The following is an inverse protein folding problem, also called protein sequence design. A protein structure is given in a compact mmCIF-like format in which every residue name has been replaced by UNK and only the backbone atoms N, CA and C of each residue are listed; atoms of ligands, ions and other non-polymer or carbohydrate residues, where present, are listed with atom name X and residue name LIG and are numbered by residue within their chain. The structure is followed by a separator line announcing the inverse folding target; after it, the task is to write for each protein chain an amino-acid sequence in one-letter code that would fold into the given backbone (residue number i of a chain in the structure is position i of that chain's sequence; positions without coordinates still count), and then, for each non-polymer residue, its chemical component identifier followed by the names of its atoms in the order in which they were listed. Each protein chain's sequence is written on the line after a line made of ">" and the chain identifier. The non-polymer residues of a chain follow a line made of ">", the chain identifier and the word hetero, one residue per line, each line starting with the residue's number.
data_IF_306487358137
#
_entry.id   IF_306487358137
#
_cell.length_a   1.000
_cell.length_b   1.000
_cell.length_c   1.000
_cell.angle_alpha   90.00
_cell.angle_beta   90.00
_cell.angle_gamma   90.00
#
_symmetry.space_group_name_H-M   'P 1'
#
loop_
_entity.id
_entity.type
_entity.pdbx_description
1 polymer ?
#
# COMPACT_ATOMS: atom_id res chain seq x y z
N UNK A 1 4.30 -5.81 11.37
CA UNK A 1 3.99 -5.47 10.01
C UNK A 1 4.34 -6.41 9.18
N UNK A 2 5.67 -6.94 9.29
CA UNK A 2 6.32 -7.46 7.57
C UNK A 2 5.54 -8.95 7.94
N UNK A 3 5.27 -9.51 8.73
CA UNK A 3 4.38 -10.55 8.93
C UNK A 3 3.08 -10.66 8.28
N UNK A 4 2.54 -10.01 8.09
CA UNK A 4 1.30 -9.43 7.55
C UNK A 4 1.65 -9.29 5.88
N UNK A 5 2.68 -8.54 5.44
CA UNK A 5 3.01 -8.45 4.31
C UNK A 5 3.30 -9.88 3.55
N UNK A 6 3.85 -10.58 4.30
CA UNK A 6 4.11 -12.17 3.86
C UNK A 6 3.14 -13.05 3.77
N UNK A 7 2.18 -13.18 4.86
CA UNK A 7 1.33 -14.07 4.30
C UNK A 7 0.00 -13.49 3.18
N UNK A 8 0.09 -12.50 3.54
CA UNK A 8 -0.78 -11.51 2.06
C UNK A 8 -0.38 -12.11 0.76
N UNK A 9 0.89 -11.84 0.77
CA UNK A 9 1.79 -12.08 -0.31
C UNK A 9 1.84 -13.38 -1.16
N UNK A 10 2.04 -14.45 0.20
CA UNK A 10 1.90 -15.95 -0.45
C UNK A 10 0.53 -16.16 -0.31
N UNK A 11 -0.65 -15.69 0.39
CA UNK A 11 -2.08 -16.35 0.03
C UNK A 11 -1.91 -15.72 -1.44
N UNK A 12 -2.06 -14.61 -1.93
CA UNK A 12 -2.08 -13.79 -2.92
C UNK A 12 -1.57 -14.81 -3.99
N UNK A 13 -0.45 -15.18 -3.95
CA UNK A 13 0.14 -15.84 -4.66
C UNK A 13 -0.34 -17.86 -5.21
N UNK A 14 -0.84 -18.03 -3.78
CA UNK A 14 -1.38 -19.37 -3.85
C UNK A 14 -2.76 -19.75 -4.56
N UNK A 15 -3.51 -17.97 -4.20
CA UNK A 15 -4.73 -17.96 -4.84
C UNK A 15 -4.97 -18.27 -6.34
N UNK A 16 -3.97 -17.22 -6.65
CA UNK A 16 -3.93 -16.67 -8.26
C UNK A 16 -2.99 -17.95 -8.99
N UNK A 17 -2.62 -18.87 -8.34
CA UNK A 17 -1.91 -19.82 -9.39
C UNK A 17 -3.08 -21.02 -9.24
N UNK A 18 -3.45 -21.09 -8.19
CA UNK A 18 -4.57 -21.95 -8.24
C UNK A 18 -5.84 -21.34 -9.15
N UNK A 19 -5.91 -20.60 -9.27
CA UNK A 19 -7.03 -19.92 -10.14
C UNK A 19 -6.25 -19.82 -12.18
N UNK A 20 -5.21 -19.70 -12.20
CA UNK A 20 -4.84 -19.71 -13.01
C UNK A 20 -4.33 -21.15 -14.00
N UNK A 21 -4.60 -22.07 -13.38
CA UNK A 21 -4.53 -23.94 -12.99
C UNK A 21 -5.83 -24.00 -13.54
N UNK A 22 -6.49 -23.83 -12.85
CA UNK A 22 -8.09 -23.65 -13.27
C UNK A 22 -8.71 -23.24 -14.56
N UNK A 23 -8.14 -22.51 -14.69
CA UNK A 23 -8.81 -21.23 -15.77
C UNK A 23 -7.31 -21.92 -17.27
N UNK A 24 -6.90 -22.52 -17.20
CA UNK A 24 -5.87 -22.96 -18.11
C UNK A 24 -5.26 -21.40 -18.54
N UNK A 25 -4.99 -20.69 -17.76
CA UNK A 25 -3.98 -19.24 -17.67
C UNK A 25 -4.98 -18.17 -18.29
N UNK A 26 -6.22 -18.66 -18.33
CA UNK A 26 -6.99 -17.50 -18.97
C UNK A 26 -7.83 -16.56 -17.86
N UNK A 27 -7.29 -16.02 -16.85
CA UNK A 27 -7.62 -14.96 -16.02
C UNK A 27 -7.73 -13.60 -16.32
N UNK A 28 -9.59 -13.20 -16.35
CA UNK A 28 -9.66 -11.35 -16.24
C UNK A 28 -9.19 -10.71 -15.42
N UNK A 29 -8.00 -10.47 -15.94
CA UNK A 29 -7.21 -9.11 -14.87
C UNK A 29 -8.35 -8.16 -14.17
N UNK A 30 -8.98 -7.84 -15.16
CA UNK A 30 -10.43 -6.42 -14.52
C UNK A 30 -11.13 -6.89 -13.80
N UNK A 31 -11.73 -8.11 -14.08
CA UNK A 31 -12.10 -8.97 -12.50
C UNK A 31 -11.49 -9.13 -11.46
N UNK A 32 -10.38 -9.70 -11.53
CA UNK A 32 -9.30 -9.58 -10.42
C UNK A 32 -8.78 -8.42 -9.74
N UNK A 33 -8.90 -7.48 -10.32
CA UNK A 33 -8.25 -6.26 -9.52
C UNK A 33 -9.67 -5.02 -9.06
N UNK A 34 -11.01 -5.42 -10.11
CA UNK A 34 -12.14 -4.54 -9.73
C UNK A 34 -12.67 -5.30 -8.31
N UNK A 35 -12.31 -6.56 -7.94
CA UNK A 35 -13.32 -7.45 -6.92
C UNK A 35 -12.25 -7.23 -5.87
N UNK A 36 -10.84 -6.91 -5.79
CA UNK A 36 -10.03 -6.89 -4.47
C UNK A 36 -10.24 -5.16 -4.60
N UNK A 37 -10.31 -4.24 -5.35
CA UNK A 37 -10.62 -2.72 -5.50
C UNK A 37 -11.85 -3.01 -4.22
N UNK A 38 -12.73 -2.92 -4.89
CA UNK A 38 -14.29 -2.87 -4.39
C UNK A 38 -14.49 -3.22 -2.99
N UNK A 39 -13.32 -4.65 -2.46
CA UNK A 39 -13.61 -5.34 -1.70
C UNK A 39 -13.14 -4.35 -0.13
N UNK A 40 -12.00 -3.69 -0.43
CA UNK A 40 -11.49 -2.67 0.35
C UNK A 40 -11.75 -1.36 0.26
N UNK A 41 -11.56 -0.59 -0.63
CA UNK A 41 -12.46 0.22 -0.77
C UNK A 41 -13.26 0.56 0.04
N UNK A 42 -14.49 -0.69 -0.31
CA UNK A 42 -15.89 -0.33 0.19
C UNK A 42 -15.43 0.08 1.97
N UNK A 43 -14.87 -0.57 2.79
CA UNK A 43 -14.77 -0.55 4.08
C UNK A 43 -14.11 0.97 4.24
N UNK A 44 -12.92 0.97 3.36
CA UNK A 44 -12.11 2.41 3.75
C UNK A 44 -13.06 3.32 3.18
N UNK A 45 -13.87 3.50 2.72
CA UNK A 45 -14.92 4.80 2.54
C UNK A 45 -15.36 5.13 3.61
N UNK A 46 -15.88 4.45 4.31
CA UNK A 46 -16.97 4.61 5.44
C UNK A 46 -16.19 5.00 6.83
N UNK A 47 -14.78 4.29 6.50
CA UNK A 47 -13.25 4.98 7.77
C UNK A 47 -13.13 6.56 7.04
N UNK A 48 -12.87 6.56 5.85
CA UNK A 48 -12.27 8.24 5.82
C UNK A 48 -13.79 8.87 6.10
N UNK A 49 -15.07 8.60 5.33
CA UNK A 49 -16.22 9.55 5.61
C UNK A 49 -16.04 9.66 7.40
N UNK A 50 -16.52 8.83 7.94
CA UNK A 50 -16.56 8.58 9.38
C UNK A 50 -15.40 10.04 10.32
N UNK A 51 -13.81 9.50 9.72
CA UNK A 51 -12.63 10.81 10.18
C UNK A 51 -13.29 11.72 9.68
N UNK A 52 -13.54 11.90 8.51
CA UNK A 52 -13.52 13.71 7.67
C UNK A 52 -15.16 14.58 8.47
N UNK A 53 -16.16 13.76 8.81
CA UNK A 53 -17.53 13.93 9.55
C UNK A 53 -17.47 14.15 10.71
N UNK A 54 -17.51 12.80 11.56
CA UNK A 54 -18.07 12.98 12.93
C UNK A 54 -16.38 12.85 13.63
N UNK A 55 -15.61 12.53 13.38
CA UNK A 55 -14.19 12.68 14.36
C UNK A 55 -14.10 14.29 14.92
N UNK A 56 -14.68 15.03 14.29
CA UNK A 56 -14.34 16.31 14.64
C UNK A 56 -15.56 17.28 15.76
N UNK A 57 -16.63 16.52 15.49
CA UNK A 57 -17.90 16.48 16.63
C UNK A 57 -18.09 16.02 17.73
N UNK A 58 -16.42 14.52 17.93
CA UNK A 58 -16.70 13.50 19.46
C UNK A 58 -15.39 13.61 19.85
N UNK A 59 -14.35 15.22 19.50
CA UNK A 59 -13.40 15.64 19.91
C UNK A 59 -14.00 16.49 21.22
N UNK A 60 -13.28 16.26 22.56
CA UNK A 60 -13.06 17.02 24.03
C UNK A 60 -12.03 16.70 24.19
N UNK A 61 -11.45 17.92 24.49
CA UNK A 61 -10.20 17.93 24.98
C UNK A 61 -8.91 18.69 24.83
N UNK A 62 -8.09 18.71 25.10
CA UNK A 62 -6.59 19.06 25.21
C UNK A 62 -5.96 18.63 23.92
N UNK A 63 -5.95 17.58 23.37
CA UNK A 63 -5.60 16.88 22.35
C UNK A 63 -6.20 17.06 20.82
N UNK A 64 -7.18 18.09 21.28
CA UNK A 64 -8.08 17.95 19.99
C UNK A 64 -7.81 18.54 18.93
N UNK A 65 -6.70 19.92 19.18
CA UNK A 65 -5.97 20.55 18.06
C UNK A 65 -5.04 19.41 17.01
N UNK A 66 -4.38 18.42 17.35
CA UNK A 66 -3.91 17.26 16.65
C UNK A 66 -5.03 16.68 15.52
N UNK A 67 -5.83 15.84 16.48
CA UNK A 67 -6.96 15.66 15.59
C UNK A 67 -7.66 16.60 14.69
N UNK A 68 -7.95 18.12 14.46
CA UNK A 68 -8.19 18.99 13.83
C UNK A 68 -7.29 18.62 12.69
N UNK A 69 -5.80 18.70 13.19
CA UNK A 69 -5.14 18.44 11.44
C UNK A 69 -5.61 17.44 10.52
N UNK A 70 -5.45 16.15 11.29
CA UNK A 70 -5.59 15.03 10.89
C UNK A 70 -6.95 15.13 10.26
N UNK A 71 -8.25 15.71 10.57
CA UNK A 71 -9.38 15.89 10.13
C UNK A 71 -8.92 17.00 8.82
N UNK A 72 -8.41 17.83 8.74
CA UNK A 72 -8.12 18.89 7.93
C UNK A 72 -7.66 18.28 7.01
N UNK A 73 -6.87 17.31 7.18
CA UNK A 73 -5.37 16.50 5.81
C UNK A 73 -6.83 15.77 5.46
N UNK A 74 -7.86 15.07 6.05
CA UNK A 74 -8.83 13.89 5.35
C UNK A 74 -9.42 15.07 4.49
N UNK A 75 -10.14 15.80 4.76
CA UNK A 75 -10.99 16.55 4.02
C UNK A 75 -10.13 17.16 2.38
N UNK A 76 -9.31 17.46 2.51
CA UNK A 76 -8.37 17.56 1.57
C UNK A 76 -7.85 16.62 0.65
N UNK A 77 -7.25 15.77 1.26
CA UNK A 77 -6.50 14.76 0.75
C UNK A 77 -7.38 13.18 0.76
N UNK A 78 -8.60 13.03 0.76
CA UNK A 78 -9.57 11.82 1.14
C UNK A 78 -9.30 11.23 -0.02
N UNK A 79 -9.44 11.65 -1.75
CA UNK A 79 -9.12 11.15 -2.73
C UNK A 79 -7.55 10.48 -3.24
N UNK A 80 -6.59 10.87 -2.85
CA UNK A 80 -5.09 10.23 -2.47
C UNK A 80 -5.66 9.05 -1.48
N UNK A 81 -6.14 8.60 -0.41
CA UNK A 81 -6.89 7.58 0.50
C UNK A 81 -7.27 6.58 -0.64
N UNK A 82 -8.08 7.01 -1.90
CA UNK A 82 -9.17 6.13 -2.24
C UNK A 82 -8.22 5.83 -3.36
N UNK A 83 -7.34 6.14 -3.87
CA UNK A 83 -6.41 6.12 -4.77
C UNK A 83 -5.40 4.94 -4.35
N UNK A 84 -5.32 5.06 -3.27
CA UNK A 84 -3.98 4.00 -2.75
C UNK A 84 -2.69 4.57 -2.97
N UNK A 85 -2.58 6.10 -3.08
CA UNK A 85 -1.46 7.17 -3.52
C UNK A 85 -0.69 7.70 -2.36
N UNK A 86 -1.53 7.61 -1.02
CA UNK A 86 -1.27 8.22 0.04
C UNK A 86 0.17 8.53 0.65
N UNK A 87 0.91 6.96 0.12
CA UNK A 87 2.43 6.97 0.36
C UNK A 87 3.04 7.84 -0.48
N UNK A 88 2.78 8.21 -1.78
CA UNK A 88 3.76 9.20 -2.23
C UNK A 88 3.35 10.86 -2.70
N UNK A 89 3.81 11.08 -1.66
CA UNK A 89 3.69 12.97 -1.82
C UNK A 89 4.03 13.07 -0.03
N UNK A 90 4.60 12.22 0.98
CA UNK A 90 5.16 12.52 1.83
C UNK A 90 6.88 13.36 1.65
N UNK A 91 6.24 14.70 1.00
CA UNK A 91 7.89 15.62 1.01
C UNK A 91 8.37 16.29 2.12
N UNK A 92 9.58 15.78 2.46
CA UNK A 92 10.27 15.97 3.33
C UNK A 92 10.32 17.57 3.92
N UNK A 93 9.34 17.61 5.19
CA UNK A 93 9.44 19.39 5.78
C UNK A 93 8.56 20.42 5.92
N UNK A 94 7.44 19.34 5.15
CA UNK A 94 6.20 20.46 4.89
C UNK A 94 5.28 20.54 5.84
N UNK A 95 4.59 21.49 6.81
CA UNK A 95 3.61 21.12 7.74
C UNK A 95 2.31 21.14 6.99
N UNK A 96 2.12 20.71 5.95
CA UNK A 96 1.13 20.52 5.64
C UNK A 96 0.64 18.99 5.40
N UNK A 97 0.99 17.98 5.50
CA UNK A 97 0.75 16.38 4.97
C UNK A 97 0.11 15.53 6.67
N UNK A 98 -0.53 15.82 6.79
CA UNK A 98 -1.54 15.41 7.70
C UNK A 98 -2.39 13.75 6.76
N UNK A 99 -1.35 13.02 7.03
CA UNK A 99 -2.01 11.80 6.26
C UNK A 99 -3.37 12.12 6.84
N UNK A 100 -4.69 11.68 6.21
CA UNK A 100 -5.59 11.53 7.20
C UNK A 100 -5.82 10.26 7.71
N UNK A 101 -5.37 9.33 7.85
CA UNK A 101 -4.86 7.98 8.51
C UNK A 101 -4.13 7.87 8.52
N UNK A 102 -2.98 7.92 9.83
CA UNK A 102 -1.37 7.68 9.66
C UNK A 102 -1.06 6.22 9.07
N UNK A 103 -1.81 5.17 9.51
CA UNK A 103 -2.01 3.58 9.44
C UNK A 103 -2.12 3.36 8.14
N UNK A 104 -2.61 4.08 7.39
CA UNK A 104 -3.13 3.78 5.90
C UNK A 104 -2.00 3.09 4.91
N UNK A 105 -1.39 4.08 5.12
CA UNK A 105 0.30 3.70 4.06
C UNK A 105 0.41 2.15 4.29
N UNK A 106 0.17 1.45 4.76
CA UNK A 106 0.02 -0.23 4.91
C UNK A 106 -0.71 -0.45 4.13
N UNK A 107 -2.12 -0.15 3.60
CA UNK A 107 -3.00 -0.55 2.69
C UNK A 107 -2.73 -0.22 1.30
N UNK A 108 -2.23 1.20 1.30
CA UNK A 108 -1.84 1.75 -0.01
C UNK A 108 -0.80 0.77 -0.44
N UNK A 109 0.33 0.42 0.32
CA UNK A 109 1.96 -0.40 -0.42
C UNK A 109 0.99 -1.65 -0.70
N UNK A 110 0.19 -2.63 0.43
CA UNK A 110 -0.78 -3.86 -0.25
C UNK A 110 -0.99 -3.80 -1.52
N UNK A 111 -2.20 -2.64 -1.54
CA UNK A 111 -2.80 -2.25 -3.23
C UNK A 111 -1.42 -2.19 -4.28
N UNK A 112 -0.75 -1.87 -4.01
CA UNK A 112 0.54 -1.38 -5.28
C UNK A 112 1.43 -2.29 -5.50
N UNK A 113 1.78 -3.66 -4.13
CA UNK A 113 2.04 -4.70 -4.39
C UNK A 113 0.78 -5.60 -4.84
N UNK A 114 -0.29 -5.88 -5.01
CA UNK A 114 -1.10 -6.50 -5.33
C UNK A 114 -1.22 -6.11 -7.20
N UNK A 115 -1.11 -4.58 -7.58
CA UNK A 115 -1.10 -4.34 -8.90
C UNK A 115 0.09 -4.92 -9.76
N UNK A 116 1.46 -4.87 -8.83
CA UNK A 116 2.42 -5.82 -9.35
C UNK A 116 2.42 -7.07 -9.72
N UNK A 117 1.66 -7.44 -8.92
CA UNK A 117 1.91 -9.05 -8.70
C UNK A 117 1.50 -10.38 -9.93
N UNK A 118 0.51 -9.58 -10.86
CA UNK A 118 0.53 -10.30 -12.32
C UNK A 118 1.83 -10.54 -12.72
N UNK A 119 2.64 -9.42 -12.59
CA UNK A 119 3.66 -9.30 -13.71
C UNK A 119 4.98 -10.40 -13.04
N UNK A 120 5.08 -11.00 -12.13
CA UNK A 120 5.78 -11.97 -11.10
C UNK A 120 5.07 -13.12 -11.66
N UNK A 121 4.32 -13.34 -11.02
CA UNK A 121 3.07 -14.58 -11.25
C UNK A 121 2.61 -15.17 -12.51
N UNK A 122 2.44 -14.27 -13.59
CA UNK A 122 2.37 -14.84 -15.05
C UNK A 122 3.98 -15.48 -15.62
N UNK A 123 5.02 -14.82 -15.41
CA UNK A 123 6.33 -15.62 -15.86
C UNK A 123 6.61 -16.85 -15.36
N UNK A 124 5.80 -16.64 -13.94
CA UNK A 124 6.27 -17.92 -13.21
C UNK A 124 5.11 -18.97 -13.30
N UNK A 125 4.16 -18.74 -13.91
CA UNK A 125 3.01 -19.97 -14.31
C UNK A 125 3.89 -20.74 -15.83
N UNK A 126 4.17 -19.90 -16.31
CA UNK A 126 4.02 -19.88 -18.21
C UNK A 126 5.61 -20.48 -18.47
N UNK A 127 6.55 -19.94 -17.79
CA UNK A 127 8.09 -20.03 -17.73
C UNK A 127 8.65 -19.94 -16.45
N UNK A 128 8.95 -21.27 -15.79
CA UNK A 128 8.98 -21.07 -14.42
C UNK A 128 11.01 -20.66 -13.92
N UNK A 129 11.52 -20.79 -14.72
CA UNK A 129 12.90 -20.27 -14.66
C UNK A 129 13.43 -19.64 -15.21
N UNK A 130 12.60 -18.59 -16.10
CA UNK A 130 12.42 -16.92 -16.04
C UNK A 130 11.33 -16.36 -14.96
N UNK A 131 10.72 -16.73 -14.60
CA UNK A 131 10.07 -16.28 -13.26
C UNK A 131 10.63 -16.32 -12.47
N UNK A 132 11.56 -17.49 -11.73
CA UNK A 132 12.14 -17.55 -10.61
C UNK A 132 13.49 -16.47 -10.62
N UNK A 133 14.18 -16.14 -12.17
CA UNK A 133 14.98 -15.38 -12.31
C UNK A 133 14.68 -13.65 -12.23
N UNK A 134 13.92 -13.51 -12.59
CA UNK A 134 13.02 -12.15 -12.45
C UNK A 134 12.78 -12.03 -11.18
N UNK A 135 12.28 -12.71 -9.93
CA UNK A 135 11.60 -13.09 -8.97
C UNK A 135 13.42 -12.56 -8.33
N UNK A 136 14.39 -13.18 -8.58
CA UNK A 136 15.86 -12.86 -8.02
C UNK A 136 15.91 -11.74 -8.11
N UNK A 137 15.95 -10.92 -9.21
CA UNK A 137 16.49 -9.67 -9.85
C UNK A 137 15.50 -8.44 -8.94
N UNK A 138 14.29 -9.45 -8.72
CA UNK A 138 13.73 -7.79 -8.45
C UNK A 138 13.85 -7.72 -7.19
N UNK A 139 13.98 -8.73 -6.38
CA UNK A 139 14.57 -8.81 -4.52
C UNK A 139 16.00 -8.36 -4.64
N UNK A 140 17.07 -8.63 -5.46
CA UNK A 140 18.10 -8.02 -5.03
C UNK A 140 18.07 -6.82 -5.28
N UNK A 141 17.17 -6.12 -6.68
CA UNK A 141 16.74 -4.40 -7.27
C UNK A 141 16.41 -3.46 -5.74
N UNK A 142 15.28 -4.69 -4.91
CA UNK A 142 14.32 -4.08 -3.72
C UNK A 142 15.54 -4.01 -2.78
N UNK A 143 16.63 -4.47 -2.47
CA UNK A 143 17.86 -3.83 -1.56
C UNK A 143 18.62 -3.30 -1.87
N UNK A 144 19.11 -3.09 -2.91
CA UNK A 144 20.30 -2.82 -3.82
C UNK A 144 19.55 -0.83 -4.20
N UNK A 145 18.17 -0.93 -4.36
CA UNK A 145 17.81 0.58 -4.53
C UNK A 145 18.20 1.54 -3.06
N UNK A 146 17.37 0.92 -1.70
CA UNK A 146 17.44 1.86 -0.93
C UNK A 146 18.92 2.19 0.20
N UNK A 147 19.56 1.11 -0.13
CA UNK A 147 21.03 0.85 0.18
C UNK A 147 21.90 2.04 -0.32
N UNK A 148 21.65 2.28 -1.73
CA UNK A 148 22.67 2.88 -2.27
C UNK A 148 21.75 4.58 -2.22
N UNK A 149 20.75 4.58 -1.95
CA UNK A 149 20.02 5.93 -1.90
C UNK A 149 20.24 6.50 -0.18
N UNK A 150 20.40 5.39 0.81
CA UNK A 150 20.77 5.35 1.73
C UNK A 150 22.43 6.65 2.12
N UNK A 151 23.28 5.79 1.06
CA UNK A 151 24.56 5.78 1.34
C UNK A 151 25.07 7.41 0.44
N UNK A 152 24.39 7.38 -0.23
CA UNK A 152 24.34 8.74 -1.55
C UNK A 152 23.91 9.72 -0.54
N UNK A 153 22.47 9.58 0.09
CA UNK A 153 21.88 10.68 0.63
C UNK A 153 21.91 11.08 2.11
N UNK A 154 23.36 10.26 3.21
CA UNK A 154 23.58 10.80 4.17
C UNK A 154 22.21 10.04 5.17
N UNK A 155 21.73 9.50 4.44
CA UNK A 155 20.06 9.49 5.59
C UNK A 155 20.50 8.27 6.54
N UNK A 156 19.82 8.88 7.83
CA UNK A 156 20.31 7.96 9.14
C UNK A 156 19.65 6.84 9.39
N UNK A 157 20.11 5.49 9.45
CA UNK A 157 19.71 4.04 8.95
C UNK A 157 19.19 3.97 9.78
N UNK A 158 18.43 4.60 11.21
CA UNK A 158 17.46 4.66 11.65
C UNK A 158 16.66 5.97 11.90
N UNK A 159 14.94 6.49 11.83
CA UNK A 159 14.42 7.20 12.14
C UNK A 159 14.49 6.93 13.28
N UNK A 160 15.27 7.78 14.16
CA UNK A 160 15.03 7.63 16.08
C UNK A 160 13.82 8.79 15.63
N UNK A 161 12.82 8.19 16.22
CA UNK A 161 11.71 9.09 16.86
C UNK A 161 11.76 9.79 17.87
N UNK A 162 12.00 10.94 17.41
CA UNK A 162 12.63 11.78 19.01
C UNK A 162 11.33 12.78 18.86
#
# INVERSE_FOLDING_TARGET
>A
MDSFFLISGVLLAYLTLKELEKTKGHVSLSIFYIHRYLRLTGTYIIIIGFHSTLLRQMCFGPNCRALEFAVDGCTKDWWRNILYINNFGGGQGGENFANCIGQTWYLANDMQMFLISPLIIWPLFFLPWVGILWSILLTIGSILVPTILTVTEDWPATVLLE
#
